data_IF_161632089508
#
_entry.id   IF_161632089508
#
_cell.length_a   1.000
_cell.length_b   1.000
_cell.length_c   1.000
_cell.angle_alpha   90.00
_cell.angle_beta   90.00
_cell.angle_gamma   90.00
#
_symmetry.space_group_name_H-M   'P 1'
#
loop_
_entity.id
_entity.type
_entity.pdbx_description
1 polymer ?
#
# COMPACT_ATOMS: atom_id res chain seq x y z
N UNK A 1 -14.55 20.16 22.00
CA UNK A 1 -13.99 20.38 20.57
C UNK A 1 -12.49 19.81 20.99
N UNK A 2 -12.18 18.62 20.56
CA UNK A 2 -10.77 18.08 21.10
C UNK A 2 -9.44 18.39 19.62
N UNK A 3 -8.86 19.49 20.06
CA UNK A 3 -7.71 19.38 19.39
C UNK A 3 -7.29 18.58 18.29
N UNK A 4 -7.26 18.53 17.01
CA UNK A 4 -6.90 17.41 15.90
C UNK A 4 -5.85 18.06 15.01
N UNK A 5 -5.47 18.74 15.39
CA UNK A 5 -4.23 19.31 14.98
C UNK A 5 -2.53 19.23 14.84
N UNK A 6 -2.45 18.41 16.53
CA UNK A 6 -1.28 18.52 17.15
C UNK A 6 -0.15 16.73 16.19
N UNK A 7 -0.74 16.10 15.48
CA UNK A 7 -0.01 15.10 15.04
C UNK A 7 0.74 14.12 14.02
N UNK A 8 0.21 15.58 12.96
CA UNK A 8 1.02 15.36 11.63
C UNK A 8 2.30 16.08 10.87
N UNK A 9 3.47 16.59 11.51
CA UNK A 9 4.70 17.13 11.11
C UNK A 9 4.78 15.52 10.74
N UNK A 10 5.25 15.87 9.48
CA UNK A 10 5.94 14.72 8.45
C UNK A 10 7.33 14.86 8.43
N UNK A 11 8.08 13.75 9.07
CA UNK A 11 9.30 13.48 8.79
C UNK A 11 10.23 14.00 7.34
N UNK A 12 10.25 15.64 7.05
CA UNK A 12 10.50 16.11 6.03
C UNK A 12 11.82 15.79 5.53
N UNK A 13 12.04 16.33 4.35
CA UNK A 13 14.03 16.05 3.80
C UNK A 13 14.27 17.73 3.83
N UNK A 14 14.31 18.12 5.27
CA UNK A 14 14.67 19.48 5.17
C UNK A 14 16.27 18.58 6.53
N UNK A 15 17.19 19.80 6.10
CA UNK A 15 18.72 20.19 6.62
C UNK A 15 18.74 18.89 8.42
N UNK A 16 17.80 19.84 8.97
CA UNK A 16 17.44 19.24 10.42
C UNK A 16 16.88 17.73 10.21
N UNK A 17 16.78 16.82 9.16
CA UNK A 17 16.45 15.57 9.38
C UNK A 17 17.40 14.44 9.07
N UNK A 18 18.35 15.04 8.66
CA UNK A 18 19.33 14.67 8.47
C UNK A 18 20.38 14.01 10.03
N UNK A 19 20.60 14.96 10.64
CA UNK A 19 20.55 15.05 12.15
C UNK A 19 19.74 13.93 13.05
N UNK A 20 18.28 14.29 12.81
CA UNK A 20 17.24 13.38 13.32
C UNK A 20 17.63 12.02 12.92
N UNK A 21 17.69 11.85 11.85
CA UNK A 21 18.03 10.24 10.94
C UNK A 21 19.18 9.96 11.56
N UNK A 22 20.60 10.14 11.85
CA UNK A 22 21.71 10.18 12.47
C UNK A 22 21.38 9.87 14.21
N UNK A 23 20.78 10.71 14.77
CA UNK A 23 20.49 10.16 16.64
C UNK A 23 19.06 9.02 16.12
N UNK A 24 18.28 9.19 15.73
CA UNK A 24 17.89 7.57 15.31
C UNK A 24 18.32 6.22 14.89
N UNK A 25 19.11 6.49 14.04
CA UNK A 25 20.18 5.31 13.80
C UNK A 25 20.96 5.06 15.23
N UNK A 26 21.61 5.49 15.75
CA UNK A 26 22.41 5.76 17.58
C UNK A 26 21.28 5.22 18.04
N UNK A 27 20.26 5.22 17.54
CA UNK A 27 19.20 4.78 19.22
C UNK A 27 18.81 3.38 18.63
N UNK A 28 18.69 2.89 17.66
CA UNK A 28 18.25 2.09 17.15
C UNK A 28 19.23 0.91 17.31
N UNK A 29 20.86 1.18 17.60
CA UNK A 29 22.25 0.46 17.49
C UNK A 29 21.85 0.53 18.69
N UNK A 30 21.67 1.26 20.07
CA UNK A 30 21.61 1.20 21.43
C UNK A 30 20.84 0.01 21.83
N UNK A 31 19.51 0.61 21.59
CA UNK A 31 18.52 -0.23 21.99
C UNK A 31 17.77 -1.55 20.93
N UNK A 32 18.03 -1.68 20.12
CA UNK A 32 17.83 -2.30 18.92
C UNK A 32 16.43 -2.04 18.28
N UNK A 33 16.06 -3.10 17.72
CA UNK A 33 14.52 -2.72 16.85
C UNK A 33 13.55 -2.91 17.22
N UNK A 34 13.51 -3.03 19.07
CA UNK A 34 12.15 -3.87 19.35
C UNK A 34 11.49 -3.07 20.19
N UNK A 35 12.45 -1.45 20.84
CA UNK A 35 11.81 -0.89 21.92
C UNK A 35 11.43 1.03 21.40
N UNK A 36 10.49 0.82 20.14
CA UNK A 36 10.28 1.86 19.58
C UNK A 36 9.61 3.00 20.30
N UNK A 37 9.10 2.55 21.28
CA UNK A 37 8.69 3.41 22.59
C UNK A 37 9.56 4.69 23.32
N UNK A 38 11.01 3.89 23.83
CA UNK A 38 11.97 4.05 24.46
C UNK A 38 12.46 4.75 23.34
N UNK A 39 12.91 4.72 21.92
CA UNK A 39 13.66 5.29 21.28
C UNK A 39 13.08 6.46 20.92
N UNK A 40 11.59 6.62 20.82
CA UNK A 40 10.89 7.54 20.02
C UNK A 40 11.03 8.36 21.55
N UNK A 41 10.66 8.19 22.75
CA UNK A 41 11.08 9.16 23.79
C UNK A 41 12.00 9.93 23.95
N UNK A 42 13.05 9.20 23.75
CA UNK A 42 14.72 9.66 23.85
C UNK A 42 15.08 10.38 22.81
N UNK A 43 14.39 10.44 21.41
CA UNK A 43 14.49 11.30 20.24
C UNK A 43 13.99 12.39 20.48
N UNK A 44 13.19 11.95 20.67
CA UNK A 44 12.08 13.94 21.40
C UNK A 44 12.46 14.49 22.22
N UNK A 45 13.49 13.70 23.15
CA UNK A 45 13.53 14.93 24.49
C UNK A 45 15.44 15.64 23.49
N UNK A 46 16.16 14.62 22.53
CA UNK A 46 16.89 14.84 22.07
C UNK A 46 17.06 16.28 20.98
N UNK A 47 15.72 16.16 20.26
CA UNK A 47 15.52 16.92 19.21
C UNK A 47 14.19 17.95 19.88
N UNK A 48 13.95 19.37 18.98
CA UNK A 48 12.84 19.95 19.83
C UNK A 48 11.61 19.83 19.08
N UNK A 49 11.77 18.49 18.25
CA UNK A 49 10.36 18.26 17.69
C UNK A 49 9.47 16.57 18.42
N UNK A 50 8.52 16.87 18.56
CA UNK A 50 8.04 15.57 18.92
C UNK A 50 7.40 14.31 18.14
N UNK A 51 8.38 13.48 18.43
CA UNK A 51 8.07 12.48 17.44
C UNK A 51 7.55 11.21 18.08
N UNK A 52 6.47 10.50 17.32
CA UNK A 52 5.87 8.88 17.57
C UNK A 52 6.45 7.98 17.43
N UNK A 53 6.64 6.46 18.42
CA UNK A 53 7.30 5.44 18.16
C UNK A 53 6.91 4.98 16.80
N UNK A 54 5.67 5.29 16.35
CA UNK A 54 5.31 4.78 14.71
C UNK A 54 5.75 5.57 13.76
N UNK A 55 6.23 6.53 13.56
CA UNK A 55 6.81 7.51 12.55
C UNK A 55 8.29 7.16 13.05
N UNK A 56 9.23 6.80 14.00
CA UNK A 56 10.22 6.27 14.28
C UNK A 56 10.80 4.79 13.35
N UNK A 57 9.92 3.80 14.06
CA UNK A 57 10.04 2.67 13.04
C UNK A 57 9.65 2.78 11.59
N UNK A 58 9.14 3.75 10.99
CA UNK A 58 8.47 3.97 9.57
C UNK A 58 10.02 4.73 8.93
N UNK A 59 10.45 5.56 9.13
CA UNK A 59 11.50 6.12 9.26
C UNK A 59 12.98 5.18 8.93
N UNK A 60 13.13 4.11 9.88
CA UNK A 60 13.67 3.53 9.78
C UNK A 60 13.97 2.11 9.19
N UNK A 61 12.57 1.90 8.58
CA UNK A 61 11.86 0.56 7.68
C UNK A 61 12.36 0.93 6.41
N UNK A 62 11.84 2.08 6.07
CA UNK A 62 11.73 2.93 4.73
C UNK A 62 13.04 3.68 4.67
N UNK A 63 13.89 4.16 4.80
CA UNK A 63 14.82 5.25 4.63
C UNK A 63 15.97 4.77 5.14
N UNK A 64 16.38 4.72 6.59
CA UNK A 64 18.00 4.60 7.14
C UNK A 64 18.31 3.50 6.91
N UNK A 65 17.39 1.99 7.31
CA UNK A 65 18.22 0.87 6.51
C UNK A 65 18.54 0.85 5.63
N UNK A 66 18.04 1.44 4.78
CA UNK A 66 18.35 1.42 3.02
C UNK A 66 19.13 2.71 2.87
N UNK A 67 19.68 3.56 3.92
CA UNK A 67 20.47 4.80 3.27
C UNK A 67 21.73 4.79 2.22
N UNK A 68 22.29 3.32 2.07
CA UNK A 68 23.45 3.27 1.26
C UNK A 68 23.28 2.29 0.46
N UNK A 69 21.52 1.83 -0.36
CA UNK A 69 21.37 1.36 -0.99
C UNK A 69 21.39 2.38 -2.21
N UNK A 70 21.25 1.78 -4.17
CA UNK A 70 21.02 2.58 -4.86
C UNK A 70 19.81 2.93 -4.73
N UNK A 71 19.29 4.28 -5.39
CA UNK A 71 17.83 4.73 -4.95
C UNK A 71 17.57 4.26 -6.22
N UNK A 72 18.32 3.91 -8.24
CA UNK A 72 17.64 3.64 -9.01
C UNK A 72 17.50 2.23 -9.55
N UNK A 73 16.59 2.71 -9.99
CA UNK A 73 15.91 1.28 -10.63
C UNK A 73 16.05 0.66 -12.28
N UNK A 74 16.81 -0.49 -12.56
CA UNK A 74 17.24 -0.67 -13.61
C UNK A 74 15.76 -1.30 -14.30
N UNK A 75 15.89 -1.27 -15.56
CA UNK A 75 14.80 -2.41 -16.23
C UNK A 75 14.64 -3.97 -15.85
N UNK A 76 15.64 -4.33 -16.03
CA UNK A 76 15.48 -5.85 -15.07
C UNK A 76 14.21 -5.74 -13.73
N UNK A 77 15.21 -4.95 -12.73
CA UNK A 77 14.59 -4.79 -11.39
C UNK A 77 12.92 -4.37 -11.85
N UNK A 78 12.51 -3.18 -12.64
CA UNK A 78 11.18 -3.35 -12.69
C UNK A 78 10.64 -4.37 -13.63
N UNK A 79 10.93 -5.05 -14.38
CA UNK A 79 9.94 -6.10 -15.02
C UNK A 79 10.48 -7.55 -13.76
N UNK A 80 11.04 -7.52 -12.93
CA UNK A 80 10.76 -8.34 -12.36
C UNK A 80 10.13 -7.95 -11.04
N UNK A 81 9.90 -6.71 -10.62
CA UNK A 81 8.95 -6.43 -10.05
C UNK A 81 7.17 -6.70 -10.09
N UNK A 82 7.10 -6.52 -11.55
CA UNK A 82 5.87 -6.83 -12.25
C UNK A 82 5.40 -8.39 -12.38
N UNK A 83 6.95 -8.91 -12.39
CA UNK A 83 6.32 -10.73 -12.54
C UNK A 83 6.41 -11.41 -11.31
N UNK A 84 6.65 -10.75 -10.19
CA UNK A 84 6.55 -10.92 -8.51
C UNK A 84 5.48 -10.17 -8.24
N UNK A 85 4.46 -9.47 -8.94
CA UNK A 85 3.58 -8.73 -8.40
C UNK A 85 2.09 -9.68 -9.05
N UNK A 86 2.46 -10.29 -10.32
CA UNK A 86 1.86 -11.02 -10.99
C UNK A 86 1.29 -12.58 -10.11
N UNK A 87 2.67 -12.77 -9.64
CA UNK A 87 2.63 -13.78 -8.28
C UNK A 87 2.06 -13.38 -7.40
N UNK A 88 2.38 -12.31 -6.33
CA UNK A 88 2.32 -12.05 -5.19
C UNK A 88 1.03 -11.22 -4.58
N UNK A 89 0.63 -10.68 -5.53
CA UNK A 89 -0.35 -9.53 -5.96
C UNK A 89 0.51 -8.66 -4.90
N UNK A 90 0.16 -7.46 -3.98
CA UNK A 90 0.14 -6.44 -3.69
C UNK A 90 1.15 -6.89 -1.97
N UNK A 91 1.47 -8.34 -2.09
CA UNK A 91 2.26 -7.90 -0.64
C UNK A 91 3.70 -8.22 -0.70
N UNK A 92 3.88 -6.49 -0.49
CA UNK A 92 4.92 -5.71 -0.71
C UNK A 92 6.46 -6.10 0.19
N UNK A 93 5.90 -6.52 1.52
CA UNK A 93 6.78 -7.15 2.06
C UNK A 93 7.19 -8.84 1.86
N UNK A 94 6.80 -9.41 1.16
CA UNK A 94 7.17 -10.29 0.49
C UNK A 94 8.08 -10.05 -0.78
N UNK A 95 7.12 -9.20 -1.90
CA UNK A 95 8.06 -8.71 -3.24
C UNK A 95 9.84 -8.27 -2.46
N UNK A 96 9.61 -7.45 -1.30
CA UNK A 96 10.89 -7.02 -0.72
C UNK A 96 11.93 -7.58 -0.72
N UNK A 97 11.87 -9.25 -0.65
CA UNK A 97 12.88 -10.01 -0.30
C UNK A 97 13.75 -10.19 -1.57
N UNK A 98 13.07 -10.08 -2.86
CA UNK A 98 13.55 -9.96 -4.01
C UNK A 98 14.48 -8.51 -4.49
N UNK A 99 14.17 -7.90 -3.70
CA UNK A 99 15.37 -6.63 -4.41
C UNK A 99 15.98 -5.89 -3.10
N UNK A 100 17.37 -6.48 -2.71
CA UNK A 100 18.37 -6.38 -2.32
C UNK A 100 18.10 -4.33 -2.51
N UNK A 101 18.59 -4.42 -1.16
CA UNK A 101 18.28 -2.37 -1.19
C UNK A 101 17.37 -1.54 -1.25
N UNK A 102 15.85 -2.68 -1.69
CA UNK A 102 14.85 -1.87 -1.30
C UNK A 102 13.67 -1.90 -0.26
N UNK A 103 13.06 -1.08 -0.05
CA UNK A 103 12.12 -1.24 0.68
C UNK A 103 11.03 -1.55 0.37
N UNK A 104 9.90 -2.34 0.92
CA UNK A 104 8.91 -2.70 0.48
C UNK A 104 8.08 -1.32 0.08
N UNK A 105 8.09 0.12 0.44
CA UNK A 105 7.60 0.98 0.27
C UNK A 105 7.68 1.60 -0.76
N UNK A 106 9.34 0.98 -1.07
CA UNK A 106 10.17 1.89 -2.53
C UNK A 106 9.62 0.76 -3.68
N UNK A 107 8.82 -0.23 -3.47
CA UNK A 107 8.96 -1.58 -4.07
C UNK A 107 7.41 -0.76 -4.91
N UNK A 108 6.27 -0.56 -3.63
CA UNK A 108 4.96 -0.05 -3.82
C UNK A 108 5.07 1.28 -4.62
N UNK A 109 5.77 2.05 -4.35
CA UNK A 109 6.10 3.10 -4.81
C UNK A 109 6.00 3.46 -6.61
N UNK A 110 7.20 2.53 -6.49
CA UNK A 110 7.96 2.50 -8.32
C UNK A 110 6.76 1.47 -9.20
N UNK A 111 6.14 0.16 -8.59
CA UNK A 111 5.34 -0.09 -9.07
C UNK A 111 3.66 1.01 -9.50
N UNK A 112 3.30 1.51 -8.56
CA UNK A 112 2.24 2.70 -8.69
C UNK A 112 2.97 3.72 -9.74
N UNK A 113 3.72 4.34 -9.12
CA UNK A 113 4.70 5.04 -10.26
C UNK A 113 4.54 5.56 -11.80
N UNK A 114 4.87 4.07 -11.86
CA UNK A 114 4.94 3.31 -12.99
C UNK A 114 3.81 3.03 -14.00
N UNK A 115 2.79 2.72 -13.07
CA UNK A 115 1.51 2.13 -13.96
C UNK A 115 0.48 3.81 -14.19
N UNK A 116 0.40 4.45 -13.45
CA UNK A 116 0.03 5.96 -13.22
C UNK A 116 0.27 6.66 -14.33
N UNK A 117 2.05 6.32 -14.48
CA UNK A 117 2.39 6.99 -15.76
C UNK A 117 2.02 6.60 -16.70
N UNK A 118 1.88 5.45 -17.11
CA UNK A 118 1.72 4.81 -18.54
C UNK A 118 -0.17 5.29 -18.66
N UNK A 119 -1.04 5.21 -17.63
CA UNK A 119 -2.51 5.49 -17.87
C UNK A 119 -2.24 6.55 -18.51
N UNK A 120 -1.96 7.77 -17.40
CA UNK A 120 -1.59 9.22 -18.26
C UNK A 120 -0.73 9.22 -19.56
N UNK A 121 0.08 8.41 -20.12
CA UNK A 121 0.64 8.18 -21.50
C UNK A 121 -0.41 7.72 -22.27
N UNK A 122 -0.75 6.84 -22.39
CA UNK A 122 -1.76 6.06 -22.66
C UNK A 122 -3.14 7.05 -23.26
N UNK A 123 -3.64 7.39 -22.20
CA UNK A 123 -4.79 8.62 -22.25
C UNK A 123 -4.59 9.85 -22.88
N UNK A 124 -3.45 9.79 -23.04
CA UNK A 124 -3.06 11.30 -23.88
C UNK A 124 -3.80 11.39 -25.46
N UNK A 125 -4.70 12.16 -25.07
CA UNK A 125 -5.74 12.47 -26.75
C UNK A 125 -6.30 11.39 -27.23
N UNK A 126 -6.71 10.69 -26.39
CA UNK A 126 -7.93 9.61 -26.17
C UNK A 126 -9.34 9.62 -25.88
N UNK A 127 -10.55 9.65 -26.66
CA UNK A 127 -11.69 9.61 -26.12
C UNK A 127 -11.89 8.93 -24.66
N UNK A 128 -12.58 9.70 -24.19
CA UNK A 128 -13.08 9.23 -22.69
C UNK A 128 -13.66 7.61 -22.88
N UNK A 129 -13.98 7.06 -23.61
CA UNK A 129 -14.20 5.95 -24.09
C UNK A 129 -12.89 4.67 -24.29
N UNK A 130 -11.87 5.28 -25.20
CA UNK A 130 -10.74 4.74 -24.99
C UNK A 130 -9.99 5.03 -23.69
N UNK A 131 -9.83 5.11 -23.31
CA UNK A 131 -8.86 5.78 -21.91
C UNK A 131 -9.23 4.57 -20.85
N UNK A 132 -7.68 3.77 -20.24
CA UNK A 132 -7.83 3.61 -19.15
C UNK A 132 -8.14 3.96 -18.02
N UNK A 133 -9.29 3.52 -17.50
CA UNK A 133 -10.20 4.14 -16.29
C UNK A 133 -10.32 2.76 -15.15
N UNK A 134 -10.38 3.37 -14.32
CA UNK A 134 -11.03 2.77 -12.78
C UNK A 134 -9.92 2.04 -11.84
N UNK A 135 -9.96 0.97 -10.79
CA UNK A 135 -8.62 0.45 -10.23
C UNK A 135 -7.56 -0.39 -10.71
N UNK A 136 -6.41 0.10 -10.21
CA UNK A 136 -5.28 -0.63 -11.48
C UNK A 136 -5.39 -1.98 -10.94
N UNK A 137 -5.67 -2.64 -9.75
CA UNK A 137 -5.96 -3.88 -9.79
C UNK A 137 -6.58 -4.67 -10.46
N UNK A 138 -7.80 -4.49 -10.84
CA UNK A 138 -8.56 -4.39 -12.11
C UNK A 138 -8.11 -4.42 -13.35
N UNK A 139 -7.14 -3.52 -13.90
CA UNK A 139 -6.79 -2.86 -14.85
C UNK A 139 -5.48 -3.72 -15.61
N UNK A 140 -4.79 -4.46 -14.39
CA UNK A 140 -3.55 -5.52 -14.39
C UNK A 140 -3.66 -6.79 -14.79
N UNK A 141 -5.34 -7.41 -14.70
CA UNK A 141 -5.88 -8.34 -14.79
C UNK A 141 -5.63 -8.69 -16.16
N UNK A 142 -6.24 -8.01 -16.94
CA UNK A 142 -6.51 -7.44 -18.29
C UNK A 142 -4.94 -7.96 -19.41
N UNK A 143 -4.44 -8.76 -19.89
CA UNK A 143 -3.09 -8.80 -20.19
C UNK A 143 -2.90 -7.66 -21.54
N UNK A 144 -3.62 -7.12 -22.79
CA UNK A 144 -3.47 -6.20 -23.45
C UNK A 144 -3.39 -4.94 -22.39
N UNK A 145 -4.10 -4.55 -21.38
CA UNK A 145 -3.76 -3.22 -20.55
C UNK A 145 -2.51 -3.53 -19.89
N UNK A 146 -2.22 -4.70 -19.25
CA UNK A 146 -0.86 -5.08 -18.57
C UNK A 146 0.21 -4.76 -19.35
N UNK A 147 0.51 -4.70 -20.85
CA UNK A 147 1.16 -4.58 -21.33
C UNK A 147 1.71 -2.81 -21.45
N UNK A 148 0.19 -2.56 -21.60
CA UNK A 148 0.55 -0.72 -21.53
C UNK A 148 1.33 -0.28 -20.75
N UNK A 149 0.21 -0.79 -19.57
CA UNK A 149 0.37 -0.49 -17.75
C UNK A 149 2.64 -0.87 -17.38
N UNK A 150 2.77 -1.70 -17.77
CA UNK A 150 4.19 -2.16 -17.24
C UNK A 150 5.29 -1.64 -18.03
N UNK A 151 5.23 -0.83 -19.37
CA UNK A 151 5.95 -0.80 -20.40
C UNK A 151 6.97 0.20 -20.32
N UNK A 152 8.39 0.02 -20.11
CA UNK A 152 9.69 1.00 -19.64
C UNK A 152 9.47 2.57 -20.40
N UNK A 153 10.45 3.06 -19.17
CA UNK A 153 9.92 4.42 -19.48
C UNK A 153 10.91 4.80 -20.76
N UNK A 154 11.77 3.93 -21.07
CA UNK A 154 12.37 4.52 -22.50
C UNK A 154 11.41 4.40 -23.61
N UNK A 155 10.83 3.56 -23.89
CA UNK A 155 9.66 3.99 -25.04
C UNK A 155 9.26 5.16 -24.82
N UNK A 156 8.98 5.77 -26.27
CA UNK A 156 8.65 7.03 -26.36
C UNK A 156 6.62 7.17 -26.35
N UNK A 157 6.90 8.65 -26.83
CA UNK A 157 5.20 8.49 -26.66
C UNK A 157 4.80 8.57 -27.64
N UNK A 158 4.94 8.25 -28.90
CA UNK A 158 4.76 7.36 -30.08
C UNK A 158 4.08 6.48 -29.85
N UNK A 159 4.85 5.19 -29.19
CA UNK A 159 3.84 3.94 -28.80
C UNK A 159 2.74 4.42 -28.06
N UNK A 160 2.56 4.71 -27.45
CA UNK A 160 1.57 5.35 -26.76
C UNK A 160 -0.01 5.78 -27.54
N UNK A 161 0.49 6.59 -28.63
CA UNK A 161 -0.34 6.81 -29.59
C UNK A 161 -0.58 6.07 -30.73
N UNK A 162 0.27 5.35 -31.22
CA UNK A 162 0.05 4.17 -31.98
C UNK A 162 -1.06 2.86 -31.61
N UNK A 163 -0.75 2.56 -30.09
CA UNK A 163 -1.33 1.54 -29.89
C UNK A 163 -2.93 1.38 -30.00
N UNK A 164 -4.00 0.61 -30.12
CA UNK A 164 -5.09 0.56 -30.17
C UNK A 164 -5.62 -0.87 -29.78
N UNK A 165 -6.26 -0.65 -29.00
CA UNK A 165 -6.63 -1.30 -27.90
C UNK A 165 -8.17 -2.27 -28.80
N UNK A 166 -8.55 -3.11 -28.77
CA UNK A 166 -9.93 -4.35 -28.87
C UNK A 166 -10.59 -3.18 -28.08
N UNK A 167 -12.27 -2.89 -28.61
CA UNK A 167 -13.02 -2.38 -27.81
C UNK A 167 -13.82 -3.73 -26.38
N UNK A 168 -13.99 -4.98 -27.25
CA UNK A 168 -13.92 -5.47 -26.47
C UNK A 168 -12.88 -5.71 -25.02
N UNK A 169 -11.65 -5.39 -24.92
CA UNK A 169 -10.90 -5.10 -23.74
C UNK A 169 -11.63 -4.25 -22.54
N UNK A 170 -12.31 -3.24 -23.25
CA UNK A 170 -12.62 -2.13 -22.10
C UNK A 170 -14.55 -2.69 -21.65
N UNK A 171 -15.07 -3.16 -22.40
CA UNK A 171 -16.20 -3.71 -21.96
C UNK A 171 -16.35 -4.74 -21.03
N UNK A 172 -14.74 -5.84 -20.81
CA UNK A 172 -14.50 -6.17 -19.27
C UNK A 172 -14.69 -5.51 -17.88
N UNK A 173 -14.55 -3.93 -18.13
CA UNK A 173 -14.02 -3.85 -16.88
C UNK A 173 -16.20 -2.90 -16.49
N UNK A 174 -16.89 -2.58 -17.56
CA UNK A 174 -18.06 -2.10 -17.20
C UNK A 174 -19.06 -3.09 -16.98
N UNK A 175 -18.49 -4.52 -17.19
CA UNK A 175 -19.64 -5.72 -16.52
C UNK A 175 -18.93 -6.10 -15.30
N UNK A 176 -17.50 -6.14 -14.58
CA UNK A 176 -17.55 -5.98 -13.26
C UNK A 176 -17.68 -4.95 -12.53
N UNK A 177 -17.57 -3.78 -12.98
CA UNK A 177 -18.51 -3.01 -11.87
C UNK A 177 -19.24 -2.56 -11.88
N UNK A 178 -20.48 -3.05 -12.26
CA UNK A 178 -21.41 -3.06 -12.59
C UNK A 178 -22.01 -4.70 -11.27
N UNK A 179 -21.45 -5.83 -11.96
CA UNK A 179 -22.05 -6.56 -11.15
C UNK A 179 -21.44 -6.07 -9.12
N UNK A 180 -20.25 -5.70 -9.28
CA UNK A 180 -19.70 -5.33 -7.94
C UNK A 180 -20.63 -4.24 -7.51
N UNK A 181 -21.26 -3.24 -7.76
CA UNK A 181 -22.19 -2.34 -7.25
C UNK A 181 -23.85 -3.37 -7.25
N UNK A 182 -24.16 -4.22 -8.22
CA UNK A 182 -25.28 -4.86 -7.87
C UNK A 182 -25.32 -5.81 -6.71
N UNK A 183 -24.26 -6.44 -6.12
CA UNK A 183 -24.02 -7.11 -4.82
C UNK A 183 -23.83 -6.20 -3.91
N UNK A 184 -23.29 -4.81 -4.06
CA UNK A 184 -23.59 -3.84 -3.24
C UNK A 184 -24.53 -3.52 -2.91
N UNK A 185 -26.00 -3.23 -3.65
CA UNK A 185 -27.02 -3.42 -3.39
C UNK A 185 -28.01 -3.85 -3.14
N UNK A 186 -27.69 -5.19 -3.19
CA UNK A 186 -28.24 -6.21 -2.64
C UNK A 186 -27.59 -6.53 -1.24
N UNK A 187 -26.43 -6.17 -0.64
CA UNK A 187 -25.90 -6.59 0.58
C UNK A 187 -26.42 -5.00 1.31
N UNK A 188 -27.13 -3.96 1.28
CA UNK A 188 -27.31 -3.15 1.96
C UNK A 188 -28.60 -3.53 2.62
N UNK A 189 -28.47 -4.04 3.89
CA UNK A 189 -29.32 -4.32 5.43
C UNK A 189 -30.11 -2.95 5.34
N UNK A 190 -31.14 -2.70 5.32
CA UNK A 190 -31.79 -1.31 5.41
C UNK A 190 -31.41 -0.94 7.04
N UNK A 191 -31.33 0.48 6.90
CA UNK A 191 -31.12 0.54 8.35
C UNK A 191 -32.36 0.86 9.14
N UNK A 192 -33.78 0.08 8.55
CA UNK A 192 -34.65 -0.94 9.55
C UNK A 192 -34.42 -1.94 10.54
N UNK A 193 -33.31 -2.87 9.69
CA UNK A 193 -33.41 -4.12 10.11
C UNK A 193 -31.80 -4.21 11.12
N UNK A 194 -31.25 -3.36 11.03
CA UNK A 194 -29.98 -2.90 12.09
C UNK A 194 -30.93 -2.24 13.54
N UNK A 195 -32.03 -1.52 13.33
CA UNK A 195 -32.65 -1.23 14.42
C UNK A 195 -33.14 -2.31 15.35
N UNK A 196 -33.61 -3.49 14.68
CA UNK A 196 -34.46 -4.91 14.97
C UNK A 196 -33.16 -5.45 15.65
N UNK A 197 -32.00 -5.31 15.47
CA UNK A 197 -30.88 -6.30 16.25
C UNK A 197 -30.61 -5.44 17.33
N UNK A 198 -30.49 -4.17 17.39
CA UNK A 198 -30.33 -3.41 18.76
C UNK A 198 -31.22 -3.45 20.19
N UNK A 199 -32.46 -3.75 19.20
CA UNK A 199 -33.54 -3.38 20.33
C UNK A 199 -33.51 -4.96 21.13
N UNK A 200 -33.04 -5.92 20.92
CA UNK A 200 -33.72 -7.06 21.80
C UNK A 200 -32.40 -6.66 23.43
N UNK A 201 -32.81 -5.70 24.42
CA UNK A 201 -32.10 -5.14 25.64
C UNK A 201 -31.76 -6.78 26.09
N UNK A 202 -30.80 -6.57 27.02
CA UNK A 202 -29.68 -7.49 27.76
C UNK A 202 -30.17 -7.58 29.25
N UNK A 203 -31.55 -8.41 29.59
CA UNK A 203 -31.56 -9.14 30.32
C UNK A 203 -31.85 -10.83 30.51
N UNK A 204 -31.02 -11.69 30.07
CA UNK A 204 -30.78 -13.45 30.68
C UNK A 204 -30.39 -14.02 29.41
N UNK A 205 -28.74 -13.87 29.33
CA UNK A 205 -28.24 -15.21 28.98
C UNK A 205 -26.61 -15.41 29.62
N UNK A 206 -26.47 -16.64 30.08
CA UNK A 206 -25.97 -17.20 31.65
C UNK A 206 -24.45 -16.82 31.05
N UNK A 207 -23.55 -16.57 32.12
CA UNK A 207 -22.16 -16.94 31.49
C UNK A 207 -21.73 -18.49 31.57
N UNK A 208 -21.14 -18.55 30.76
CA UNK A 208 -20.30 -20.10 30.95
C UNK A 208 -18.97 -20.17 30.50
N UNK A 209 -18.53 -20.51 32.19
CA UNK A 209 -17.10 -20.73 32.17
C UNK A 209 -16.13 -21.15 31.73
N UNK A 210 -15.38 -20.93 30.91
CA UNK A 210 -14.52 -21.83 30.06
C UNK A 210 -13.22 -22.86 30.77
N UNK A 211 -13.88 -23.78 31.03
CA UNK A 211 -13.17 -24.95 31.42
C UNK A 211 -11.48 -25.26 30.59
N UNK A 212 -10.40 -25.42 30.98
CA UNK A 212 -9.35 -25.65 29.88
C UNK A 212 -8.65 -27.04 30.32
N UNK A 213 -9.15 -28.01 29.27
CA UNK A 213 -8.83 -28.93 29.34
C UNK A 213 -8.98 -29.74 28.08
N UNK A 214 -8.16 -30.39 27.57
CA UNK A 214 -8.82 -31.51 26.29
C UNK A 214 -7.52 -31.20 25.01
N UNK A 215 -6.37 -31.12 24.87
CA UNK A 215 -5.94 -31.14 23.83
C UNK A 215 -4.87 -32.56 23.57
N UNK A 216 -5.70 -34.02 23.84
CA UNK A 216 -5.10 -35.02 22.98
C UNK A 216 -6.49 -35.80 22.53
N UNK A 217 -6.73 -36.81 21.41
CA UNK A 217 -5.81 -36.99 20.61
C UNK A 217 -5.99 -37.22 19.12
N UNK A 218 -5.33 -37.02 17.97
CA UNK A 218 -5.79 -38.26 16.91
C UNK A 218 -4.15 -38.66 16.48
N UNK A 219 -4.05 -39.77 16.81
CA UNK A 219 -2.91 -40.76 16.00
C UNK A 219 -3.49 -40.79 14.39
#
# INVERSE_FOLDING_TARGET
MKDNLKYKKLWSLDVRHIQEDKVLEDYVELYGRKNWKKIAKKLTLQISSKRTAKQCRERWENKIKFQHAPCFWSEAEEKLLFSLHMTFGNKWAIISKYFPGKSSNSIKNNFYSTIRRNIRRYNKGKNHDMQLKGPINKLIKVPEFREILTTSKKVGKEYFLSVKLPFESFAFLDKETNFEKDLQAENEISNDDLELFLAFDDESFPRFEVNRYEIEEFS
#
